data_IF_313816628613
#
_entry.id   IF_313816628613
#
_cell.length_a   1.000
_cell.length_b   1.000
_cell.length_c   1.000
_cell.angle_alpha   90.00
_cell.angle_beta   90.00
_cell.angle_gamma   90.00
#
_symmetry.space_group_name_H-M   'P 1'
#
loop_
_entity.id
_entity.type
_entity.pdbx_description
1 polymer ?
#
# COMPACT_ATOMS: atom_id res chain seq x y z
N UNK A 1 -27.14 43.13 4.37
CA UNK A 1 -28.37 42.27 5.34
C UNK A 1 -29.54 41.72 4.98
N UNK A 2 -29.09 40.79 4.42
CA UNK A 2 -30.40 39.39 3.53
C UNK A 2 -31.25 39.11 5.44
N UNK A 3 -32.35 40.16 5.50
CA UNK A 3 -33.34 39.39 6.22
C UNK A 3 -33.97 37.83 5.89
N UNK A 4 -33.80 36.44 6.20
CA UNK A 4 -34.44 35.72 5.94
C UNK A 4 -35.58 35.54 7.12
N UNK A 5 -36.36 35.43 6.37
CA UNK A 5 -37.70 35.41 7.14
C UNK A 5 -38.04 33.91 7.92
N UNK A 6 -37.62 33.75 8.92
CA UNK A 6 -38.23 32.17 9.71
C UNK A 6 -39.62 31.69 9.71
N UNK A 7 -39.97 30.25 9.25
CA UNK A 7 -41.31 29.76 8.99
C UNK A 7 -41.06 28.66 10.69
N UNK A 8 -42.00 29.65 11.99
CA UNK A 8 -41.90 29.21 13.00
C UNK A 8 -43.09 28.20 13.13
N UNK A 9 -43.38 26.93 13.67
CA UNK A 9 -43.97 25.94 13.69
C UNK A 9 -45.17 26.01 14.60
N UNK A 10 -44.26 26.83 15.79
CA UNK A 10 -45.34 27.35 17.12
C UNK A 10 -44.89 28.44 17.74
N UNK A 11 -45.83 29.48 18.74
CA UNK A 11 -46.26 30.58 19.21
C UNK A 11 -44.81 30.97 20.14
N UNK A 12 -44.45 29.87 20.88
CA UNK A 12 -43.10 30.37 21.87
C UNK A 12 -41.64 29.99 21.21
N UNK A 13 -41.68 29.64 20.05
CA UNK A 13 -39.93 29.28 19.72
C UNK A 13 -39.24 30.49 19.75
N UNK A 14 -39.84 31.56 19.26
CA UNK A 14 -39.15 32.63 19.05
C UNK A 14 -37.87 33.43 20.22
N UNK A 15 -38.28 33.12 21.83
CA UNK A 15 -38.28 33.64 22.54
C UNK A 15 -37.17 32.37 23.18
N UNK A 16 -36.60 31.01 22.77
CA UNK A 16 -35.15 30.38 23.06
C UNK A 16 -34.14 30.91 22.15
N UNK A 17 -33.10 30.62 23.16
CA UNK A 17 -31.46 31.35 22.37
C UNK A 17 -31.61 30.26 21.04
N UNK A 18 -30.80 31.03 20.58
CA UNK A 18 -30.33 30.28 18.85
C UNK A 18 -29.32 28.68 19.71
N UNK A 19 -29.94 27.94 18.81
CA UNK A 19 -29.52 26.60 18.96
C UNK A 19 -29.15 25.70 17.57
N UNK A 20 -27.77 25.56 17.39
CA UNK A 20 -27.74 25.23 16.06
C UNK A 20 -28.36 23.64 16.43
N UNK A 21 -28.13 22.59 17.39
CA UNK A 21 -28.83 21.59 17.17
C UNK A 21 -30.56 21.90 17.18
N UNK A 22 -31.40 22.60 17.35
CA UNK A 22 -32.71 22.72 17.19
C UNK A 22 -33.08 23.10 15.67
N UNK A 23 -32.21 23.78 15.02
CA UNK A 23 -31.78 24.29 13.74
C UNK A 23 -31.93 23.08 13.04
N UNK A 24 -31.40 22.18 13.18
CA UNK A 24 -30.95 20.62 12.60
C UNK A 24 -31.92 19.44 12.79
N UNK A 25 -32.64 19.90 13.47
CA UNK A 25 -33.62 18.98 13.91
C UNK A 25 -35.16 19.79 13.26
N UNK A 26 -35.32 20.71 13.50
CA UNK A 26 -36.14 21.00 12.47
C UNK A 26 -36.07 21.27 10.85
N UNK A 27 -35.40 20.96 10.25
CA UNK A 27 -35.07 20.16 8.85
C UNK A 27 -34.94 18.88 8.48
N UNK A 28 -35.08 18.28 9.66
CA UNK A 28 -35.61 16.91 9.31
C UNK A 28 -36.88 16.45 8.31
N UNK A 29 -36.51 15.47 7.19
CA UNK A 29 -37.70 15.12 6.22
C UNK A 29 -37.62 13.62 6.97
N UNK A 30 -39.06 13.83 6.80
CA UNK A 30 -39.77 12.39 7.28
C UNK A 30 -39.67 11.22 6.25
N UNK A 31 -39.83 9.60 6.22
CA UNK A 31 -39.63 8.57 5.40
C UNK A 31 -40.55 8.50 4.17
N UNK A 32 -41.88 9.21 4.67
CA UNK A 32 -43.45 8.99 3.76
C UNK A 32 -43.34 9.73 2.45
N UNK A 33 -42.32 10.34 2.10
CA UNK A 33 -42.39 10.87 0.87
C UNK A 33 -41.27 10.85 -0.32
N UNK A 34 -40.73 9.35 -0.06
CA UNK A 34 -39.52 8.64 -0.76
C UNK A 34 -40.29 8.23 -1.58
N UNK A 35 -41.23 8.86 -2.53
CA UNK A 35 -41.84 7.46 -3.96
C UNK A 35 -41.63 8.79 -5.16
N UNK A 36 -40.98 9.29 -5.23
CA UNK A 36 -41.26 10.45 -6.57
C UNK A 36 -39.95 11.21 -6.34
N UNK A 37 -38.67 11.23 -6.21
CA UNK A 37 -37.46 12.16 -6.44
C UNK A 37 -36.17 11.35 -6.54
N UNK A 38 -36.67 10.26 -7.63
CA UNK A 38 -35.41 10.03 -8.20
C UNK A 38 -34.19 10.20 -9.59
N UNK A 39 -35.12 11.19 -9.30
CA UNK A 39 -34.27 12.37 -11.33
C UNK A 39 -34.87 13.51 -10.87
N UNK A 40 -33.62 13.88 -10.80
CA UNK A 40 -33.34 15.66 -11.23
C UNK A 40 -33.87 16.91 -10.46
N UNK A 41 -32.65 17.62 -9.81
CA UNK A 41 -32.65 18.68 -9.61
C UNK A 41 -31.38 19.25 -9.19
N UNK A 42 -30.34 19.57 -10.83
CA UNK A 42 -29.29 20.79 -10.42
C UNK A 42 -30.40 22.15 -9.68
N UNK A 43 -29.23 22.46 -8.74
CA UNK A 43 -28.90 23.77 -7.95
C UNK A 43 -30.31 24.15 -6.86
N UNK A 44 -29.80 23.78 -5.81
CA UNK A 44 -30.25 25.09 -5.10
C UNK A 44 -29.12 24.50 -3.85
N UNK A 45 -28.67 25.75 -3.10
CA UNK A 45 -27.95 25.15 -1.54
C UNK A 45 -28.76 24.37 -0.82
N UNK A 46 -28.79 23.42 -0.74
CA UNK A 46 -29.27 22.63 0.64
C UNK A 46 -28.18 22.70 1.74
N UNK A 47 -28.41 23.04 2.96
CA UNK A 47 -27.89 22.79 4.02
C UNK A 47 -27.37 21.18 4.54
N UNK A 48 -26.31 20.90 4.62
CA UNK A 48 -26.04 19.42 4.55
C UNK A 48 -26.74 18.67 6.49
N UNK A 49 -27.59 18.08 5.58
CA UNK A 49 -28.54 17.56 6.91
C UNK A 49 -27.94 16.32 7.37
N UNK A 50 -28.52 16.23 8.96
CA UNK A 50 -27.66 14.49 9.00
C UNK A 50 -29.33 13.75 8.33
N UNK A 51 -28.32 12.71 7.70
CA UNK A 51 -28.99 11.56 7.12
C UNK A 51 -29.43 10.63 8.17
N UNK A 52 -30.98 10.06 8.51
CA UNK A 52 -31.20 9.05 9.53
C UNK A 52 -31.14 9.35 10.92
N UNK A 53 -30.24 10.05 11.64
CA UNK A 53 -29.94 10.20 12.94
C UNK A 53 -29.85 11.36 14.46
N UNK A 54 -29.57 11.51 15.04
CA UNK A 54 -29.22 12.34 16.44
C UNK A 54 -28.87 13.26 15.69
N UNK A 55 -28.90 14.79 15.92
CA UNK A 55 -27.87 15.38 16.14
C UNK A 55 -27.20 15.87 17.38
N UNK A 56 -26.20 16.29 17.75
CA UNK A 56 -25.67 16.36 18.76
C UNK A 56 -24.60 17.95 18.61
N UNK A 57 -25.15 18.89 19.74
CA UNK A 57 -24.73 20.08 19.79
C UNK A 57 -22.64 20.16 20.38
N UNK A 58 -22.52 20.83 19.80
CA UNK A 58 -20.76 21.20 19.57
C UNK A 58 -20.45 22.61 19.76
N UNK A 59 -19.07 22.94 20.28
CA UNK A 59 -19.06 24.77 20.32
C UNK A 59 -18.66 25.51 18.60
N UNK A 60 -19.92 26.27 19.00
CA UNK A 60 -20.08 26.94 17.70
C UNK A 60 -20.28 25.97 16.02
N UNK A 61 -20.34 24.66 16.77
CA UNK A 61 -20.94 24.08 15.50
C UNK A 61 -21.86 22.90 16.25
N UNK A 62 -22.63 21.63 14.65
CA UNK A 62 -23.03 20.58 15.08
C UNK A 62 -22.64 19.65 14.49
N UNK A 63 -22.78 18.31 15.53
CA UNK A 63 -22.20 16.71 14.66
C UNK A 63 -23.52 15.82 14.59
N UNK A 64 -23.32 15.28 14.08
CA UNK A 64 -24.23 13.88 13.99
C UNK A 64 -23.92 12.51 14.76
N UNK A 65 -24.65 12.16 15.27
CA UNK A 65 -24.14 10.69 15.88
C UNK A 65 -24.48 9.65 15.21
N UNK A 66 -23.69 8.95 14.51
CA UNK A 66 -23.60 8.00 13.26
C UNK A 66 -24.36 6.72 13.93
N UNK A 67 -24.92 5.88 13.04
CA UNK A 67 -25.35 4.23 13.51
C UNK A 67 -23.95 3.46 13.01
N UNK A 68 -23.94 2.41 13.78
CA UNK A 68 -23.27 0.78 13.35
C UNK A 68 -23.14 1.01 11.97
N UNK A 69 -22.28 1.70 10.98
CA UNK A 69 -21.89 1.57 9.72
C UNK A 69 -21.77 2.56 8.89
N UNK A 70 -21.96 3.51 9.76
CA UNK A 70 -21.94 5.10 8.76
C UNK A 70 -20.84 5.75 9.95
N UNK A 71 -20.82 6.65 8.93
CA UNK A 71 -19.25 7.72 9.20
C UNK A 71 -19.44 9.06 8.33
N UNK A 72 -17.89 9.85 8.86
CA UNK A 72 -18.57 11.58 8.64
C UNK A 72 -19.56 12.81 9.30
N UNK A 73 -18.90 13.78 9.35
CA UNK A 73 -19.55 14.80 9.98
C UNK A 73 -21.43 14.74 9.90
N UNK A 74 -21.56 14.38 8.94
CA UNK A 74 -23.56 14.02 8.22
C UNK A 74 -23.68 13.13 8.61
N UNK A 75 -22.80 11.60 8.61
CA UNK A 75 -23.49 10.45 8.32
C UNK A 75 -23.60 9.98 6.94
N UNK A 76 -23.20 10.47 6.64
CA UNK A 76 -23.45 10.34 4.62
C UNK A 76 -22.85 9.38 4.06
N UNK A 77 -21.89 8.94 4.56
CA UNK A 77 -20.63 7.99 4.37
C UNK A 77 -21.01 6.39 4.97
N UNK A 78 -21.46 5.76 4.64
CA UNK A 78 -21.58 4.25 4.97
C UNK A 78 -20.17 4.24 5.48
N UNK A 79 -19.90 3.40 6.29
CA UNK A 79 -18.61 3.05 7.37
C UNK A 79 -18.57 1.82 6.21
N UNK A 80 -17.55 2.04 5.08
CA UNK A 80 -16.95 0.96 4.40
C UNK A 80 -16.35 -0.37 5.94
N UNK A 81 -17.08 -1.31 5.63
CA UNK A 81 -16.64 -2.16 6.88
C UNK A 81 -15.35 -2.12 6.94
N UNK A 82 -13.86 -2.08 7.86
CA UNK A 82 -12.62 -1.83 8.11
C UNK A 82 -12.42 -2.72 7.20
N UNK A 83 -11.65 -1.88 6.28
CA UNK A 83 -11.61 -2.83 4.78
C UNK A 83 -10.82 -3.54 5.41
N UNK A 84 -10.61 -4.85 4.76
CA UNK A 84 -9.49 -5.98 5.29
C UNK A 84 -7.69 -5.51 4.61
N UNK A 85 -7.78 -4.49 4.18
CA UNK A 85 -7.03 -3.55 3.41
C UNK A 85 -6.29 -2.55 4.90
N UNK A 86 -6.77 -2.51 5.91
CA UNK A 86 -6.03 -1.77 6.88
C UNK A 86 -4.95 -3.06 7.98
N UNK A 87 -5.09 -3.97 7.68
CA UNK A 87 -4.39 -4.92 8.54
C UNK A 87 -2.40 -5.07 8.01
N UNK A 88 -1.99 -3.59 7.74
CA UNK A 88 -0.91 -4.10 7.26
C UNK A 88 -0.20 -3.34 8.45
N UNK A 89 1.08 -3.81 8.77
CA UNK A 89 2.35 -3.94 9.89
C UNK A 89 2.04 -2.46 10.67
N UNK A 90 1.86 -2.46 11.54
CA UNK A 90 1.35 -0.77 12.79
C UNK A 90 2.12 -1.09 13.82
N UNK A 91 2.65 -2.37 14.21
CA UNK A 91 4.05 -2.60 14.78
C UNK A 91 4.93 -3.54 14.52
N UNK A 92 6.00 -3.32 13.70
CA UNK A 92 7.16 -3.78 13.47
C UNK A 92 8.38 -2.96 14.36
N UNK A 93 8.40 -3.22 15.43
CA UNK A 93 9.53 -2.67 16.00
C UNK A 93 11.00 -2.55 15.60
N UNK A 94 11.86 -1.09 15.53
CA UNK A 94 12.75 -0.55 14.80
C UNK A 94 13.67 -0.87 14.21
N UNK A 95 14.02 -2.83 14.66
CA UNK A 95 15.17 -3.38 13.86
C UNK A 95 14.72 -3.82 12.86
N UNK A 96 15.74 -4.52 12.20
CA UNK A 96 15.42 -5.20 10.99
C UNK A 96 16.44 -5.88 11.01
N UNK A 97 16.16 -7.25 9.91
CA UNK A 97 17.39 -8.25 10.19
C UNK A 97 17.87 -9.80 11.03
N UNK A 98 16.66 -9.54 12.03
CA UNK A 98 16.12 -10.61 12.78
C UNK A 98 14.60 -11.33 11.92
N UNK A 99 14.46 -12.62 12.60
CA UNK A 99 13.39 -13.46 12.48
C UNK A 99 12.32 -12.84 12.97
N UNK A 100 11.50 -12.47 11.66
CA UNK A 100 10.17 -11.70 12.26
C UNK A 100 9.78 -10.46 11.68
N UNK A 101 11.45 -9.61 11.62
CA UNK A 101 10.81 -7.89 11.38
C UNK A 101 10.73 -7.85 9.82
N UNK A 102 10.99 -8.78 9.32
CA UNK A 102 10.21 -8.16 7.58
C UNK A 102 9.28 -9.29 7.70
N UNK A 103 8.06 -9.12 8.22
CA UNK A 103 6.90 -10.33 8.17
C UNK A 103 6.25 -10.01 6.80
N UNK A 104 6.46 -8.98 5.68
CA UNK A 104 5.58 -9.07 4.99
C UNK A 104 6.89 -10.03 3.32
N UNK A 105 7.97 -10.21 3.69
CA UNK A 105 9.06 -10.71 3.08
C UNK A 105 8.72 -11.97 2.44
N UNK A 106 8.52 -12.60 1.25
CA UNK A 106 7.85 -13.81 0.52
C UNK A 106 9.38 -14.17 -0.65
N UNK A 107 9.14 -15.52 -0.24
CA UNK A 107 9.99 -16.17 -1.12
C UNK A 107 9.59 -16.98 -2.34
N UNK A 108 9.71 -16.73 -3.20
CA UNK A 108 9.47 -17.23 -4.78
C UNK A 108 9.99 -18.50 -5.16
N UNK A 109 9.75 -19.91 -5.54
CA UNK A 109 10.22 -20.99 -5.37
C UNK A 109 9.84 -21.08 -7.26
N UNK A 110 10.21 -21.75 -8.08
CA UNK A 110 10.05 -22.34 -9.02
C UNK A 110 9.08 -23.45 -9.26
N UNK A 111 8.61 -23.59 -9.89
CA UNK A 111 8.14 -25.23 -10.48
C UNK A 111 8.65 -26.52 -9.94
N UNK A 112 10.36 -26.50 -9.71
CA UNK A 112 11.73 -27.72 -9.61
C UNK A 112 11.30 -27.42 -7.73
N UNK A 113 10.87 -26.34 -7.44
CA UNK A 113 11.31 -25.85 -5.56
C UNK A 113 12.35 -24.66 -5.52
N UNK A 114 12.81 -24.68 -6.56
CA UNK A 114 14.70 -23.79 -6.38
C UNK A 114 14.18 -22.18 -6.11
N UNK A 115 14.87 -21.66 -5.48
CA UNK A 115 14.49 -20.32 -5.03
C UNK A 115 14.87 -19.22 -6.59
N UNK A 116 13.73 -18.38 -6.66
CA UNK A 116 13.84 -17.98 -8.46
C UNK A 116 14.38 -16.18 -8.01
N UNK A 117 13.29 -15.74 -6.81
CA UNK A 117 12.98 -14.36 -6.57
C UNK A 117 12.48 -14.24 -5.06
N UNK A 118 12.64 -12.99 -4.92
CA UNK A 118 11.89 -12.07 -3.39
C UNK A 118 10.67 -11.96 -3.98
N UNK A 119 9.49 -11.48 -3.00
CA UNK A 119 8.09 -10.62 -3.36
C UNK A 119 7.83 -10.49 -2.01
N UNK A 120 6.72 -9.20 -1.98
CA UNK A 120 6.24 -9.02 -0.82
C UNK A 120 4.58 -8.94 -0.69
N UNK A 121 3.94 -9.60 0.68
CA UNK A 121 2.73 -9.45 0.79
C UNK A 121 1.90 -8.54 1.48
N UNK A 122 1.26 -8.08 0.29
CA UNK A 122 0.62 -6.64 0.56
C UNK A 122 -1.13 -6.62 0.84
N UNK A 123 -1.58 -7.86 0.89
CA UNK A 123 -3.02 -8.50 1.73
C UNK A 123 -3.04 -10.00 1.52
N UNK A 124 -3.81 -10.23 2.32
CA UNK A 124 -4.05 -11.72 2.73
C UNK A 124 -3.63 -12.57 1.28
N UNK A 125 -4.44 -12.18 0.37
CA UNK A 125 -4.29 -13.14 -0.61
C UNK A 125 -3.16 -12.27 -1.98
N UNK A 126 -2.83 -11.58 -2.11
CA UNK A 126 -1.73 -11.00 -2.53
C UNK A 126 -0.86 -10.55 -2.54
N UNK A 127 0.31 -10.45 -3.43
CA UNK A 127 1.51 -10.63 -3.45
C UNK A 127 2.59 -10.04 -4.63
N UNK A 128 3.12 -8.78 -4.41
CA UNK A 128 3.94 -8.17 -5.51
C UNK A 128 5.29 -8.57 -5.37
N UNK A 129 5.79 -8.79 -6.71
CA UNK A 129 7.02 -9.51 -7.43
C UNK A 129 7.39 -8.09 -8.24
N UNK A 130 8.58 -8.65 -8.51
CA UNK A 130 9.23 -7.74 -9.90
C UNK A 130 8.63 -8.76 -11.52
N UNK A 131 8.23 -8.20 -12.49
CA UNK A 131 7.58 -8.92 -13.90
C UNK A 131 8.72 -9.44 -14.28
N UNK A 132 10.32 -9.11 -14.08
CA UNK A 132 10.86 -10.03 -14.73
C UNK A 132 11.46 -11.30 -13.93
N UNK A 133 11.03 -11.58 -12.66
CA UNK A 133 10.89 -12.78 -12.02
C UNK A 133 10.15 -14.16 -13.13
N UNK A 134 8.93 -13.20 -13.80
CA UNK A 134 8.09 -14.09 -14.81
C UNK A 134 8.00 -14.41 -16.23
N UNK A 135 9.52 -14.16 -16.41
CA UNK A 135 9.63 -14.14 -17.69
C UNK A 135 10.45 -15.51 -17.93
N UNK A 136 10.69 -16.53 -17.39
CA UNK A 136 11.00 -17.87 -17.28
C UNK A 136 9.88 -18.92 -17.41
N UNK A 137 8.79 -18.31 -16.30
CA UNK A 137 8.10 -19.37 -15.97
C UNK A 137 6.95 -18.30 -15.31
N UNK A 138 5.32 -18.66 -15.41
CA UNK A 138 4.62 -17.88 -14.25
C UNK A 138 4.03 -19.28 -13.01
N UNK A 139 4.72 -20.06 -13.16
CA UNK A 139 3.96 -21.35 -12.45
C UNK A 139 5.03 -21.02 -10.96
N UNK A 140 4.43 -20.76 -10.02
CA UNK A 140 5.66 -20.37 -8.88
C UNK A 140 4.70 -20.91 -7.80
N UNK A 141 5.20 -20.89 -6.30
CA UNK A 141 4.75 -21.31 -4.94
C UNK A 141 5.36 -20.00 -4.77
N UNK A 142 5.21 -19.56 -3.45
CA UNK A 142 5.42 -18.89 -2.49
C UNK A 142 5.49 -19.67 -0.75
N UNK A 143 6.56 -18.98 -0.36
CA UNK A 143 6.75 -18.90 0.92
C UNK A 143 6.73 -18.16 1.88
N UNK A 144 5.92 -17.85 2.87
CA UNK A 144 6.31 -16.92 4.14
C UNK A 144 6.93 -16.97 5.11
N UNK A 145 6.97 -16.41 5.92
CA UNK A 145 7.29 -16.30 7.32
C UNK A 145 8.88 -17.58 7.56
N UNK A 146 9.22 -17.55 6.21
CA UNK A 146 10.83 -17.59 6.23
C UNK A 146 12.23 -16.94 6.69
N UNK A 147 12.81 -17.19 7.51
CA UNK A 147 13.99 -16.73 7.69
C UNK A 147 15.16 -17.33 7.03
N UNK A 148 15.72 -18.49 7.37
CA UNK A 148 16.78 -19.28 6.94
C UNK A 148 16.69 -20.24 5.81
N UNK A 149 16.96 -19.95 4.83
CA UNK A 149 16.26 -20.68 3.52
C UNK A 149 16.26 -22.32 3.39
N UNK A 150 17.54 -23.02 3.77
CA UNK A 150 17.88 -23.87 3.91
C UNK A 150 17.60 -24.88 5.45
N UNK A 151 16.68 -24.41 6.22
CA UNK A 151 16.60 -24.57 7.80
C UNK A 151 14.86 -24.51 7.72
N UNK A 152 14.10 -25.70 8.55
CA UNK A 152 12.68 -25.49 8.96
C UNK A 152 13.03 -25.01 10.34
N UNK A 153 12.02 -23.36 10.37
CA UNK A 153 11.78 -23.54 11.93
C UNK A 153 10.18 -23.64 12.27
N UNK A 154 9.56 -23.73 11.54
CA UNK A 154 8.07 -23.97 12.03
C UNK A 154 7.48 -22.73 12.02
N UNK A 155 8.07 -21.83 11.35
CA UNK A 155 7.40 -20.54 10.84
C UNK A 155 6.78 -20.58 9.62
N UNK A 156 6.91 -21.33 8.56
CA UNK A 156 7.08 -20.87 7.22
C UNK A 156 5.95 -22.05 6.57
N UNK A 157 5.14 -21.04 5.74
CA UNK A 157 3.94 -21.28 5.08
C UNK A 157 3.92 -21.09 3.38
N UNK A 158 3.93 -22.51 2.80
CA UNK A 158 3.95 -22.68 1.45
C UNK A 158 2.51 -22.77 1.06
N UNK A 159 2.36 -21.38 0.30
CA UNK A 159 0.79 -21.33 -0.35
C UNK A 159 1.13 -21.63 -2.51
N UNK A 160 0.77 -22.35 -2.74
CA UNK A 160 0.46 -22.20 -4.33
C UNK A 160 0.14 -20.86 -5.08
N UNK A 161 0.27 -20.11 -6.17
CA UNK A 161 0.11 -19.41 -7.07
C UNK A 161 -1.19 -19.48 -7.91
N UNK A 162 -2.10 -19.49 -7.76
CA UNK A 162 -3.28 -19.01 -8.74
C UNK A 162 -3.00 -18.66 -10.29
N UNK A 163 -2.66 -17.40 -9.90
CA UNK A 163 -2.57 -16.64 -10.80
C UNK A 163 -1.71 -15.83 -10.90
N UNK A 164 -0.76 -15.24 -12.04
CA UNK A 164 0.07 -13.96 -11.78
C UNK A 164 -0.03 -12.86 -13.29
N UNK A 165 0.07 -11.83 -12.71
CA UNK A 165 -0.45 -10.85 -13.49
C UNK A 165 0.87 -9.91 -14.01
N UNK A 166 1.42 -10.01 -15.20
CA UNK A 166 2.56 -9.03 -15.83
C UNK A 166 1.86 -7.53 -15.70
N UNK A 167 2.49 -6.30 -15.67
CA UNK A 167 2.13 -5.44 -15.72
C UNK A 167 2.16 -5.18 -17.20
N UNK A 168 0.96 -4.64 -17.91
CA UNK A 168 1.09 -4.80 -19.56
C UNK A 168 2.14 -4.25 -20.36
N UNK A 169 2.47 -2.90 -19.99
CA UNK A 169 3.23 -1.79 -20.42
C UNK A 169 4.75 -2.46 -19.71
N UNK A 170 5.25 -3.59 -19.06
CA UNK A 170 6.67 -4.08 -18.58
C UNK A 170 7.29 -4.16 -20.13
N UNK A 171 8.51 -3.64 -20.10
CA UNK A 171 9.38 -3.50 -21.09
C UNK A 171 10.76 -4.54 -20.68
N UNK A 172 10.94 -5.52 -21.58
CA UNK A 172 11.77 -6.70 -21.44
C UNK A 172 13.18 -6.20 -21.87
N UNK A 173 13.29 -4.69 -22.36
CA UNK A 173 14.55 -4.29 -22.49
C UNK A 173 15.19 -3.48 -21.50
N UNK A 174 14.05 -2.58 -21.08
CA UNK A 174 14.38 -1.25 -20.25
C UNK A 174 14.16 -1.53 -19.05
N UNK A 175 13.61 -2.64 -18.48
CA UNK A 175 12.94 -2.78 -17.10
C UNK A 175 11.90 -2.00 -16.74
N UNK A 176 11.33 -1.35 -17.67
CA UNK A 176 10.41 -0.24 -17.16
C UNK A 176 9.04 -0.99 -17.19
N UNK A 177 8.52 -0.12 -15.89
CA UNK A 177 7.03 -1.46 -15.40
C UNK A 177 7.68 -2.62 -15.26
N UNK A 178 8.66 -2.80 -14.60
CA UNK A 178 8.95 -4.43 -14.00
C UNK A 178 8.00 -4.34 -12.48
N UNK A 179 6.72 -4.40 -12.51
CA UNK A 179 5.92 -4.89 -11.74
C UNK A 179 5.16 -6.08 -12.22
N UNK A 180 4.91 -7.05 -11.00
CA UNK A 180 4.15 -8.28 -11.35
C UNK A 180 3.22 -8.42 -10.18
N UNK A 181 1.77 -9.21 -9.95
CA UNK A 181 1.09 -9.41 -8.81
C UNK A 181 0.51 -10.70 -8.84
N UNK A 182 0.71 -11.18 -7.95
CA UNK A 182 0.36 -12.73 -7.64
C UNK A 182 -0.54 -13.06 -6.84
N UNK A 183 -1.74 -13.71 -6.97
CA UNK A 183 -3.15 -13.96 -6.62
C UNK A 183 -2.65 -15.74 -6.34
N UNK A 184 -2.90 -15.87 -4.05
CA UNK A 184 -2.32 -16.99 -3.81
C UNK A 184 -4.25 -17.91 -4.27
N UNK A 185 -3.70 -18.89 -3.73
CA UNK A 185 -4.68 -20.14 -4.08
C UNK A 185 -5.36 -19.99 -2.70
N UNK A 186 -4.81 -19.81 -1.32
CA UNK A 186 -5.69 -19.65 -0.60
C UNK A 186 -4.65 -18.40 0.17
N UNK A 187 -5.96 -17.77 1.31
CA UNK A 187 -5.20 -16.62 2.18
C UNK A 187 -4.23 -16.91 2.84
N UNK A 188 -2.95 -16.26 3.29
CA UNK A 188 -2.10 -16.16 4.15
C UNK A 188 -2.58 -15.98 5.34
N UNK A 189 -2.15 -17.15 6.31
CA UNK A 189 -2.58 -17.07 7.98
C UNK A 189 -1.52 -16.27 8.53
N UNK A 190 -2.06 -15.15 8.67
CA UNK A 190 -1.38 -14.06 9.63
C UNK A 190 -1.06 -14.54 10.84
N UNK A 191 0.29 -13.85 11.17
CA UNK A 191 0.80 -14.06 12.63
C UNK A 191 2.04 -13.32 12.73
N UNK A 192 3.05 -12.79 13.74
CA UNK A 192 3.71 -12.44 14.50
C UNK A 192 5.10 -12.22 12.88
N UNK A 193 4.93 -13.52 12.03
CA UNK A 193 6.05 -13.24 10.89
C UNK A 193 5.55 -13.37 9.30
N UNK A 194 3.98 -13.76 9.55
CA UNK A 194 3.76 -13.41 8.09
C UNK A 194 2.30 -12.16 8.20
N UNK A 195 3.16 -10.89 7.77
CA UNK A 195 1.87 -9.59 7.70
C UNK A 195 2.02 -8.88 6.19
N UNK A 196 1.19 -8.04 5.85
CA UNK A 196 1.19 -7.40 4.72
C UNK A 196 2.20 -6.02 4.95
N UNK A 197 3.06 -5.64 4.12
CA UNK A 197 3.34 -4.09 3.79
C UNK A 197 2.16 -2.77 3.43
N UNK A 198 2.93 -1.76 4.28
CA UNK A 198 1.32 -0.92 3.92
C UNK A 198 1.72 -0.35 2.06
N UNK A 199 1.04 -0.08 1.34
CA UNK A 199 0.99 0.64 0.30
C UNK A 199 0.95 2.11 1.10
N UNK A 200 1.77 3.31 0.34
CA UNK A 200 1.41 4.56 0.54
C UNK A 200 0.45 4.66 -0.53
N UNK A 201 -0.13 6.25 0.06
CA UNK A 201 -0.94 7.20 -0.61
C UNK A 201 -0.43 8.10 -1.73
N UNK A 202 -0.58 8.12 -2.98
CA UNK A 202 0.29 8.95 -4.17
C UNK A 202 0.76 10.36 -3.50
N UNK A 203 0.29 11.01 -2.63
CA UNK A 203 0.71 12.17 -1.89
C UNK A 203 1.20 11.84 -0.73
N UNK A 204 1.30 11.00 0.13
CA UNK A 204 2.38 10.72 1.36
C UNK A 204 3.81 10.36 0.50
N UNK A 205 3.62 9.19 -0.20
CA UNK A 205 4.63 8.75 -1.12
C UNK A 205 5.20 9.79 -2.02
N UNK A 206 4.85 10.82 -2.68
CA UNK A 206 5.32 11.80 -3.12
C UNK A 206 5.79 13.31 -2.00
N UNK A 207 5.22 13.36 -1.18
CA UNK A 207 5.66 14.52 -0.64
C UNK A 207 6.35 14.28 0.57
N UNK A 208 6.54 12.93 1.30
CA UNK A 208 6.99 12.50 2.35
C UNK A 208 8.02 11.05 2.10
N UNK A 209 8.01 10.34 1.52
CA UNK A 209 8.41 9.24 1.71
C UNK A 209 9.77 8.75 0.59
N UNK A 210 9.36 9.52 -0.83
CA UNK A 210 10.56 9.82 -1.64
C UNK A 210 11.38 10.75 -2.14
N UNK A 211 11.21 11.65 -0.75
CA UNK A 211 12.08 12.55 -0.86
C UNK A 211 14.09 12.04 -0.39
N UNK A 212 14.53 12.87 -1.18
CA UNK A 212 16.12 12.22 -1.04
C UNK A 212 16.68 12.68 0.45
N UNK A 213 17.24 11.56 0.46
CA UNK A 213 17.80 11.02 2.11
C UNK A 213 17.00 10.54 2.64
N UNK A 214 16.00 10.21 2.65
CA UNK A 214 14.41 9.32 3.37
C UNK A 214 15.30 7.94 3.29
N UNK A 215 15.63 7.63 4.76
CA UNK A 215 15.99 6.32 4.84
C UNK A 215 15.10 4.73 4.46
N UNK A 216 15.57 3.88 3.65
CA UNK A 216 14.93 2.88 3.30
C UNK A 216 15.78 1.05 4.05
N UNK A 217 14.88 0.51 4.36
CA UNK A 217 15.59 -0.74 4.68
C UNK A 217 14.64 -1.76 2.94
N UNK A 218 16.25 -2.51 2.33
CA UNK A 218 15.90 -3.60 1.57
C UNK A 218 16.00 -5.16 2.42
N UNK A 219 15.31 -5.98 2.11
CA UNK A 219 15.66 -6.99 2.63
C UNK A 219 15.51 -8.32 1.47
N UNK A 220 16.70 -9.12 1.94
CA UNK A 220 16.59 -10.36 0.80
C UNK A 220 17.04 -11.54 1.16
N UNK A 221 17.21 -12.19 0.46
CA UNK A 221 18.16 -13.48 -0.05
C UNK A 221 19.16 -13.49 -1.33
N UNK A 222 19.50 -12.51 -1.81
CA UNK A 222 20.12 -12.45 -2.28
C UNK A 222 21.50 -12.67 -2.54
N UNK A 223 22.44 -12.88 -3.57
CA UNK A 223 24.16 -12.95 -2.98
C UNK A 223 24.44 -11.58 -2.83
N UNK A 224 25.31 -12.31 -1.58
CA UNK A 224 25.96 -10.96 -0.99
C UNK A 224 27.18 -10.36 -2.10
N UNK A 225 28.25 -11.15 -3.34
CA UNK A 225 28.56 -10.70 -3.83
C UNK A 225 28.34 -11.33 -5.77
N UNK A 226 28.36 -10.20 -6.44
CA UNK A 226 28.01 -10.41 -7.79
C UNK A 226 28.80 -11.98 -8.38
N UNK A 227 30.01 -12.47 -8.09
CA UNK A 227 31.28 -13.21 -8.18
C UNK A 227 30.33 -14.81 -7.10
N UNK A 228 29.86 -14.89 -6.19
CA UNK A 228 29.21 -15.65 -5.85
C UNK A 228 28.38 -16.47 -6.64
N UNK A 229 28.58 -18.08 -6.32
CA UNK A 229 27.75 -18.71 -6.90
C UNK A 229 26.56 -19.40 -5.64
N UNK A 230 26.57 -18.40 -4.80
CA UNK A 230 25.31 -18.96 -3.30
C UNK A 230 24.19 -17.82 -3.05
N UNK A 231 23.57 -17.84 -3.26
CA UNK A 231 22.37 -16.42 -2.30
C UNK A 231 22.64 -17.38 -0.59
N UNK A 232 22.46 -15.83 -0.33
CA UNK A 232 22.49 -15.84 1.54
C UNK A 232 21.24 -16.79 2.31
N UNK A 233 22.31 -17.82 2.75
CA UNK A 233 21.36 -18.73 3.62
C UNK A 233 20.10 -18.19 4.42
N UNK A 234 20.52 -17.02 5.43
CA UNK A 234 19.50 -15.91 6.01
C UNK A 234 19.04 -14.93 5.83
N UNK A 235 18.16 -13.94 5.75
CA UNK A 235 17.30 -13.00 5.05
C UNK A 235 18.58 -12.01 5.73
N UNK A 236 19.03 -11.48 4.62
CA UNK A 236 19.78 -9.97 4.52
C UNK A 236 19.08 -8.92 4.61
N UNK A 237 19.84 -7.63 5.29
CA UNK A 237 18.94 -6.43 5.25
C UNK A 237 19.86 -5.37 5.41
N UNK A 238 19.99 -4.86 4.19
CA UNK A 238 20.74 -3.24 4.32
C UNK A 238 20.07 -2.15 4.34
N UNK A 239 20.72 -1.24 4.49
CA UNK A 239 19.66 0.22 4.76
C UNK A 239 20.50 1.38 3.89
N UNK A 240 19.45 1.93 3.00
CA UNK A 240 19.91 2.93 2.19
C UNK A 240 19.37 3.63 1.84
N UNK A 241 19.71 5.24 1.38
CA UNK A 241 19.14 6.19 1.35
C UNK A 241 17.90 6.54 0.38
N UNK A 242 17.05 6.69 0.08
CA UNK A 242 16.16 7.40 -1.31
C UNK A 242 17.59 8.30 -2.08
N UNK A 243 17.75 8.19 -3.23
CA UNK A 243 18.62 9.42 -4.13
C UNK A 243 17.40 9.78 -5.35
N UNK A 244 17.96 11.43 -5.46
CA UNK A 244 17.23 12.05 -6.10
C UNK A 244 17.72 11.75 -7.56
N UNK A 245 16.61 12.01 -8.47
CA UNK A 245 16.48 11.19 -9.65
C UNK A 245 17.53 11.90 -10.67
N UNK A 246 17.88 13.22 -10.27
CA UNK A 246 18.39 13.90 -11.23
C UNK A 246 20.30 13.92 -10.92
N UNK A 247 20.35 13.44 -9.41
CA UNK A 247 21.50 12.76 -9.49
C UNK A 247 21.72 11.41 -9.71
N UNK A 248 20.58 10.45 -10.27
CA UNK A 248 20.72 9.19 -10.11
C UNK A 248 21.00 8.98 -11.87
N UNK A 249 20.74 10.15 -12.82
CA UNK A 249 20.49 10.14 -13.62
C UNK A 249 21.48 10.54 -14.39
N UNK A 250 22.58 11.01 -14.06
CA UNK A 250 23.70 11.50 -13.79
C UNK A 250 25.18 10.43 -13.92
N UNK A 251 24.71 9.46 -12.57
CA UNK A 251 25.81 8.08 -12.16
C UNK A 251 25.13 6.63 -12.74
N UNK A 252 23.93 7.11 -13.77
CA UNK A 252 23.53 5.74 -14.58
C UNK A 252 23.95 5.73 -15.99
N UNK A 253 24.14 4.92 -16.44
CA UNK A 253 24.23 5.30 -17.90
C UNK A 253 22.96 4.41 -18.27
N UNK A 254 22.41 3.75 -17.95
CA UNK A 254 20.58 3.81 -18.69
C UNK A 254 19.66 4.56 -18.06
N UNK A 255 18.51 5.03 -19.09
CA UNK A 255 17.77 6.01 -18.70
C UNK A 255 16.98 5.64 -17.54
N UNK A 256 16.78 6.51 -16.49
CA UNK A 256 15.54 6.96 -15.52
C UNK A 256 14.51 7.21 -16.10
N UNK A 257 13.78 7.01 -15.68
CA UNK A 257 12.28 7.09 -16.02
C UNK A 257 11.99 7.38 -14.50
N UNK A 258 10.21 7.69 -14.83
CA UNK A 258 9.66 8.37 -13.39
C UNK A 258 8.98 7.22 -12.57
N UNK A 259 8.60 5.85 -13.52
CA UNK A 259 8.51 4.75 -13.18
C UNK A 259 9.85 3.97 -11.90
N UNK A 260 10.61 4.50 -11.41
CA UNK A 260 11.62 4.05 -10.61
C UNK A 260 12.12 5.21 -9.81
N UNK A 261 12.59 4.23 -8.75
CA UNK A 261 13.62 5.09 -7.59
C UNK A 261 15.06 4.74 -7.64
N UNK A 262 15.71 5.78 -6.99
CA UNK A 262 17.28 5.11 -6.71
C UNK A 262 17.38 4.92 -5.05
N UNK A 263 18.10 4.09 -5.13
CA UNK A 263 18.51 3.75 -3.78
C UNK A 263 20.16 3.42 -3.09
N UNK A 264 20.76 4.17 -2.75
CA UNK A 264 21.87 3.58 -2.42
C UNK A 264 23.24 4.97 -1.87
N UNK A 265 24.55 4.87 -1.19
CA UNK A 265 25.22 5.59 -0.85
C UNK A 265 26.18 5.89 -1.79
N UNK A 266 26.69 6.71 -2.60
CA UNK A 266 27.84 7.13 -3.53
C UNK A 266 28.81 6.66 -2.50
N UNK A 267 29.82 5.93 -3.51
CA UNK A 267 31.54 5.84 -2.84
C UNK A 267 30.96 4.29 -2.20
N UNK A 268 29.80 3.78 -1.65
CA UNK A 268 30.15 3.12 -0.89
C UNK A 268 29.60 1.28 -1.46
N UNK A 269 30.21 0.53 -0.86
CA UNK A 269 29.80 -0.79 -1.68
C UNK A 269 28.54 -1.45 -1.05
N UNK A 270 27.02 -0.78 -0.58
CA UNK A 270 26.66 -0.95 -0.10
C UNK A 270 25.03 -1.05 -1.04
N UNK A 271 24.87 -2.32 -1.55
CA UNK A 271 23.68 -2.71 -3.05
C UNK A 271 23.32 -3.78 -2.75
N UNK A 272 21.79 -4.04 -3.25
CA UNK A 272 20.98 -5.64 -3.19
C UNK A 272 21.86 -5.92 -4.59
N UNK A 273 21.40 -7.40 -4.51
CA UNK A 273 22.22 -7.79 -5.76
C UNK A 273 21.49 -9.18 -6.59
N UNK A 274 21.57 -9.61 -7.11
CA UNK A 274 21.05 -10.79 -7.72
C UNK A 274 20.53 -11.78 -6.69
N UNK A 275 19.27 -12.13 -7.44
CA UNK A 275 18.66 -12.83 -6.28
C UNK A 275 17.50 -12.38 -4.99
N UNK A 276 17.67 -10.98 -5.15
CA UNK A 276 17.12 -9.74 -3.98
C UNK A 276 15.82 -9.45 -5.44
N UNK A 277 15.57 -9.63 -6.95
CA UNK A 277 14.77 -9.25 -7.16
C UNK A 277 13.03 -10.00 -6.90
N UNK A 278 12.55 -8.59 -6.84
CA UNK A 278 11.45 -8.47 -6.73
C UNK A 278 10.98 -8.07 -5.21
N UNK A 279 11.92 -8.47 -4.58
CA UNK A 279 11.87 -8.04 -2.83
C UNK A 279 11.57 -7.14 -2.30
N UNK A 280 11.38 -6.34 -1.18
CA UNK A 280 11.15 -5.34 -0.62
C UNK A 280 12.09 -4.03 -0.84
N UNK A 281 11.70 -3.00 -1.05
CA UNK A 281 12.36 -1.55 -0.51
C UNK A 281 11.14 -0.88 0.69
N UNK A 282 11.31 -1.04 2.15
CA UNK A 282 10.20 -0.23 2.81
C UNK A 282 11.07 1.03 3.21
N UNK A 283 10.19 1.61 4.26
CA UNK A 283 10.40 2.88 5.14
C UNK A 283 9.42 2.72 6.41
N UNK A 284 10.21 3.15 7.60
CA UNK A 284 9.31 3.53 8.79
C UNK A 284 8.73 5.02 8.72
N UNK A 285 7.83 4.90 8.77
CA UNK A 285 6.71 6.16 9.18
C UNK A 285 5.93 5.75 9.88
N UNK A 286 5.81 7.06 11.32
CA UNK A 286 5.13 7.12 12.45
C UNK A 286 4.27 5.62 12.84
N UNK A 287 5.55 4.82 12.93
CA UNK A 287 5.73 3.48 13.65
C UNK A 287 4.81 2.33 12.47
N UNK A 288 4.77 2.85 11.16
CA UNK A 288 4.21 2.14 9.92
C UNK A 288 4.95 1.80 9.06
N UNK A 289 5.33 0.63 8.21
CA UNK A 289 5.65 -0.07 7.31
C UNK A 289 5.29 -0.14 5.89
N UNK A 290 5.77 1.31 5.06
CA UNK A 290 5.19 1.16 3.93
C UNK A 290 6.24 0.77 2.84
N UNK A 291 5.97 -0.26 1.87
CA UNK A 291 6.70 -0.27 0.68
C UNK A 291 6.81 0.73 -0.25
N UNK A 292 7.83 1.08 -0.56
CA UNK A 292 8.20 2.47 -1.82
C UNK A 292 8.94 2.04 -2.98
N UNK A 293 9.53 0.83 -2.43
CA UNK A 293 9.65 0.16 -4.21
C UNK A 293 10.14 -1.51 -4.56
N UNK A 294 10.03 -1.86 -5.43
CA UNK A 294 10.55 -3.31 -5.81
C UNK A 294 11.67 -3.59 -6.23
N UNK A 295 12.72 -4.07 -5.78
CA UNK A 295 14.03 -4.48 -6.00
C UNK A 295 13.63 -5.28 -7.68
N UNK A 296 14.81 -4.47 -8.73
CA UNK A 296 14.33 -4.22 -9.99
C UNK A 296 15.60 -4.59 -10.66
N UNK A 297 16.57 -3.58 -10.62
CA UNK A 297 18.07 -4.10 -11.93
C UNK A 297 18.83 -2.66 -10.75
N UNK A 298 20.08 -3.49 -11.31
CA UNK A 298 21.54 -2.38 -11.23
C UNK A 298 22.57 -2.29 -12.24
N UNK A 299 23.56 -1.35 -12.28
CA UNK A 299 24.45 -1.82 -13.34
C UNK A 299 25.45 -2.46 -12.12
N UNK A 300 25.68 -3.24 -11.98
CA UNK A 300 26.22 -4.34 -10.77
C UNK A 300 26.10 -4.45 -9.95
N UNK A 301 25.97 -5.49 -8.90
CA UNK A 301 26.18 -5.47 -7.08
C UNK A 301 27.63 -5.23 -7.00
N UNK A 302 27.57 -4.50 -5.69
CA UNK A 302 29.15 -4.08 -4.70
C UNK A 302 29.80 -3.45 -5.32
N UNK A 303 29.83 -2.81 -6.27
CA UNK A 303 30.35 -1.68 -7.41
C UNK A 303 30.98 -0.63 -6.76
N UNK A 304 31.76 0.13 -6.51
CA UNK A 304 31.81 1.89 -5.69
C UNK A 304 30.82 2.41 -6.68
N UNK A 305 29.93 3.36 -6.45
CA UNK A 305 29.63 4.17 -6.88
C UNK A 305 28.08 4.18 -7.95
N UNK A 306 28.08 2.78 -7.85
CA UNK A 306 26.19 2.63 -8.49
C UNK A 306 25.24 2.06 -7.17
N UNK A 307 24.54 2.84 -7.96
CA UNK A 307 22.62 2.89 -7.39
C UNK A 307 22.00 1.80 -7.58
N UNK A 308 21.11 1.20 -6.77
CA UNK A 308 19.87 0.05 -7.07
C UNK A 308 19.02 0.90 -7.85
N UNK A 309 18.11 0.25 -8.55
CA UNK A 309 17.05 0.50 -9.44
C UNK A 309 15.88 -0.39 -8.31
N UNK A 310 15.34 0.37 -7.80
CA UNK A 310 13.84 -0.28 -7.52
C UNK A 310 12.45 0.68 -8.29
N UNK A 311 11.69 -0.55 -8.39
CA UNK A 311 10.25 0.24 -9.26
C UNK A 311 9.19 1.31 -8.29
N UNK A 312 8.84 2.11 -8.71
CA UNK A 312 8.48 2.94 -7.90
C UNK A 312 6.81 2.39 -7.56
N UNK A 313 6.51 1.83 -6.20
CA UNK A 313 5.46 1.13 -6.10
C UNK A 313 4.02 2.17 -6.38
N UNK A 314 4.25 3.19 -5.63
CA UNK A 314 3.34 4.05 -5.79
C UNK A 314 2.55 4.83 -6.72
N UNK A 315 3.27 4.74 -8.23
CA UNK A 315 2.97 4.81 -9.12
C UNK A 315 1.85 3.71 -10.03
N UNK A 316 1.75 2.72 -9.05
CA UNK A 316 1.12 1.24 -9.65
C UNK A 316 -0.16 1.13 -9.04
N UNK A 317 -0.40 2.25 -8.02
CA UNK A 317 -1.56 1.78 -6.64
C UNK A 317 -3.03 1.16 -7.98
N UNK A 318 -3.05 2.24 -8.73
CA UNK A 318 -4.52 2.42 -9.40
C UNK A 318 -4.33 0.96 -10.13
N UNK A 319 -3.65 0.33 -10.77
CA UNK A 319 -3.10 -0.71 -11.18
C UNK A 319 -3.13 -1.99 -10.29
N UNK A 320 -2.97 -2.13 -9.32
CA UNK A 320 -2.86 -2.87 -8.05
C UNK A 320 -4.30 -3.34 -7.98
N UNK A 321 -5.06 -1.91 -7.56
CA UNK A 321 -6.29 -1.96 -7.05
C UNK A 321 -7.65 -2.60 -8.25
N UNK A 322 -7.25 -1.80 -9.62
CA UNK A 322 -7.60 -2.79 -10.56
C UNK A 322 -8.05 -3.82 -10.60
N UNK A 323 -6.45 -4.60 -10.50
CA UNK A 323 -6.40 -6.19 -10.64
C UNK A 323 -7.71 -6.64 -9.71
N UNK A 324 -6.90 -6.41 -8.53
CA UNK A 324 -8.11 -6.75 -6.85
C UNK A 324 -9.56 -6.61 -7.52
N UNK A 325 -9.83 -5.89 -8.17
CA UNK A 325 -11.37 -5.10 -8.21
C UNK A 325 -12.06 -6.32 -9.04
N UNK A 326 -11.03 -5.75 -10.43
CA UNK A 326 -11.98 -7.19 -11.39
C UNK A 326 -11.20 -7.99 -10.89
N UNK A 327 -10.68 -9.28 -9.98
CA UNK A 327 -10.31 -10.30 -9.63
C UNK A 327 -11.90 -10.77 -9.10
N UNK A 328 -11.79 -9.39 -7.85
CA UNK A 328 -13.39 -9.74 -6.71
C UNK A 328 -14.60 -9.56 -7.75
N UNK A 329 -14.86 -9.29 -8.90
CA UNK A 329 -15.79 -9.24 -9.98
C UNK A 329 -16.67 -10.28 -10.38
N UNK A 330 -14.67 -10.97 -10.55
CA UNK A 330 -15.45 -12.27 -11.04
C UNK A 330 -15.66 -13.43 -10.43
N UNK A 331 -14.52 -13.63 -9.24
CA UNK A 331 -15.03 -14.45 -8.63
C UNK A 331 -15.86 -14.19 -7.00
#
# INVERSE_FOLDING_TARGET
>A
MLLRSRRANSFLEELKPASMERECVEERVSPLSLSGLLHGIMGTSASPTCVLMECVDQYQDYACRCEPGYEGKYCNQRRRTPSQWTACCLDGGGEVGKKGESPWQVLLMNAKGQFACGGVLIAESWVLTAAHCLDNSMRFRVRLGDYERHRVEGTEVNLKVLQAFKHPNYNTRTYDNDIALLRLETPAPFSKFILPACLPSSDLAERVLHLNGTPTVVSGWGKEEMNSSTFSSALNVINIPVVERDLCTQHMSNTITENVLCAGVLGQRQDACEGDSGGPMVTLYRDTWFLLGLVSWGEGCGRQDKLGIYTKVSNYNQWIQGIRDDWDRVH
#
